data_IF_803688001360
#
_entry.id   IF_803688001360
#
_cell.length_a   1.000
_cell.length_b   1.000
_cell.length_c   1.000
_cell.angle_alpha   90.00
_cell.angle_beta   90.00
_cell.angle_gamma   90.00
#
_symmetry.space_group_name_H-M   'P 1'
#
loop_
_entity.id
_entity.type
_entity.pdbx_description
1 polymer ?
#
# COMPACT_ATOMS: atom_id res chain seq x y z
N UNK A 1 -0.47 24.59 -16.28
CA UNK A 1 -0.04 24.53 -17.52
C UNK A 1 -1.67 23.05 -17.40
N UNK A 2 -2.70 23.05 -18.18
CA UNK A 2 -3.75 22.24 -17.69
C UNK A 2 -3.73 21.51 -19.22
N UNK A 3 -4.12 20.02 -18.61
CA UNK A 3 -4.50 18.99 -19.77
C UNK A 3 -6.13 18.43 -19.40
N UNK A 4 -6.84 17.87 -20.75
CA UNK A 4 -7.48 17.20 -20.51
C UNK A 4 -7.37 15.50 -21.23
N UNK A 5 -7.66 14.64 -20.56
CA UNK A 5 -7.25 13.28 -20.97
C UNK A 5 -8.66 12.72 -21.32
N UNK A 6 -8.58 12.31 -22.79
CA UNK A 6 -9.94 11.71 -23.46
C UNK A 6 -9.45 9.97 -23.75
N UNK A 7 -10.75 9.90 -23.80
CA UNK A 7 -10.91 8.22 -24.11
C UNK A 7 -9.76 7.42 -23.20
N UNK A 8 -10.27 7.70 -22.08
CA UNK A 8 -9.49 6.80 -20.77
C UNK A 8 -9.91 5.96 -20.82
N UNK A 9 -8.88 4.51 -20.80
CA UNK A 9 -9.59 2.86 -20.65
C UNK A 9 -10.47 3.08 -19.46
N UNK A 10 -12.01 2.22 -19.48
CA UNK A 10 -12.40 2.19 -18.41
C UNK A 10 -11.26 1.18 -17.26
N UNK A 11 -10.72 0.14 -17.41
CA UNK A 11 -9.64 -0.01 -16.46
C UNK A 11 -8.86 0.49 -15.79
N UNK A 12 -8.36 1.89 -16.36
CA UNK A 12 -7.63 2.95 -15.65
C UNK A 12 -8.30 3.60 -14.83
N UNK A 13 -9.55 4.17 -15.37
CA UNK A 13 -10.28 5.20 -14.40
C UNK A 13 -11.10 4.04 -13.19
N UNK A 14 -10.79 2.86 -13.15
CA UNK A 14 -11.39 2.18 -12.13
C UNK A 14 -10.49 2.52 -11.13
N UNK A 15 -9.27 2.21 -11.62
CA UNK A 15 -7.54 1.84 -10.82
C UNK A 15 -8.14 2.82 -10.34
N UNK A 16 -7.70 4.61 -10.66
CA UNK A 16 -7.50 5.94 -10.39
C UNK A 16 -8.32 5.94 -9.24
N UNK A 17 -9.73 5.45 -9.24
CA UNK A 17 -10.96 5.85 -8.25
C UNK A 17 -10.68 5.41 -7.11
N UNK A 18 -10.39 3.83 -7.55
CA UNK A 18 -10.07 2.78 -6.12
C UNK A 18 -9.12 3.45 -5.51
N UNK A 19 -7.76 3.44 -5.97
CA UNK A 19 -6.47 4.45 -5.10
C UNK A 19 -7.50 5.83 -4.84
N UNK A 20 -7.72 6.81 -5.27
CA UNK A 20 -8.39 7.92 -4.82
C UNK A 20 -9.09 7.57 -3.61
N UNK A 21 -10.04 6.60 -3.71
CA UNK A 21 -10.59 6.46 -2.28
C UNK A 21 -10.17 5.90 -1.21
N UNK A 22 -8.96 4.84 -1.88
CA UNK A 22 -8.43 4.77 -0.77
C UNK A 22 -7.25 5.56 0.51
N UNK A 23 -6.30 6.21 -0.35
CA UNK A 23 -6.01 7.22 0.03
C UNK A 23 -6.69 8.78 0.50
N UNK A 24 -7.88 8.78 0.38
CA UNK A 24 -8.72 9.58 0.34
C UNK A 24 -8.09 11.16 0.07
N UNK A 25 -7.48 11.04 -0.91
CA UNK A 25 -7.31 11.99 -2.09
C UNK A 25 -8.42 12.35 -3.63
N UNK A 26 -8.08 13.61 -3.93
CA UNK A 26 -8.84 13.76 -5.43
C UNK A 26 -8.49 13.05 -6.28
N UNK A 27 -8.98 12.42 -7.19
CA UNK A 27 -8.77 11.75 -8.40
C UNK A 27 -7.52 12.62 -9.43
N UNK A 28 -7.87 13.65 -9.20
CA UNK A 28 -6.89 14.87 -9.97
C UNK A 28 -5.44 14.74 -9.72
N UNK A 29 -5.65 14.81 -8.22
CA UNK A 29 -3.96 14.74 -7.41
C UNK A 29 -2.99 13.03 -8.22
N UNK A 30 -4.02 12.24 -7.72
CA UNK A 30 -3.99 10.26 -8.21
C UNK A 30 -3.37 10.75 -9.64
N UNK A 31 -3.74 11.07 -10.25
CA UNK A 31 -3.91 10.79 -11.84
C UNK A 31 -2.64 11.91 -12.18
N UNK A 32 -2.38 12.94 -11.78
CA UNK A 32 -0.79 13.44 -11.70
C UNK A 32 0.15 12.72 -11.03
N UNK A 33 -0.07 12.27 -10.08
CA UNK A 33 1.17 11.27 -9.32
C UNK A 33 1.28 10.30 -10.13
N UNK A 34 0.76 9.50 -10.54
CA UNK A 34 0.62 7.93 -11.72
C UNK A 34 1.24 8.66 -12.78
N UNK A 35 0.96 9.87 -13.75
CA UNK A 35 1.48 9.89 -14.50
C UNK A 35 3.20 10.38 -13.80
N UNK A 36 3.16 11.26 -12.91
CA UNK A 36 4.86 11.79 -12.58
C UNK A 36 5.81 10.43 -12.50
N UNK A 37 5.18 9.69 -11.93
CA UNK A 37 5.58 7.79 -11.74
C UNK A 37 5.89 7.57 -13.15
N UNK A 38 5.06 7.50 -14.30
CA UNK A 38 5.18 6.68 -15.05
C UNK A 38 6.53 7.34 -16.54
N UNK A 39 6.57 8.72 -15.94
CA UNK A 39 7.06 9.48 -16.73
C UNK A 39 8.52 10.04 -16.13
N UNK A 40 9.07 9.19 -14.67
CA UNK A 40 10.07 9.27 -14.27
C UNK A 40 10.39 10.92 -13.07
N UNK A 41 9.38 11.79 -13.50
CA UNK A 41 9.29 13.33 -12.79
C UNK A 41 9.25 12.99 -11.37
N UNK A 42 8.96 11.63 -10.65
CA UNK A 42 8.92 11.90 -9.33
C UNK A 42 10.31 11.26 -8.58
N UNK A 43 11.18 11.32 -9.41
CA UNK A 43 12.80 10.91 -8.72
C UNK A 43 12.70 9.37 -9.63
N UNK A 44 14.07 8.64 -9.20
CA UNK A 44 15.02 7.41 -9.22
C UNK A 44 13.18 6.99 -8.20
N UNK A 45 13.06 5.32 -8.54
CA UNK A 45 11.59 4.74 -7.81
C UNK A 45 12.19 4.22 -6.80
N UNK A 46 11.13 4.82 -5.54
CA UNK A 46 11.45 4.70 -4.09
C UNK A 46 12.11 3.08 -3.81
N UNK A 47 13.26 3.27 -3.64
CA UNK A 47 13.97 1.89 -4.03
C UNK A 47 13.52 1.53 -2.69
N UNK A 48 12.37 0.61 -3.05
CA UNK A 48 11.68 -0.38 -1.74
C UNK A 48 12.62 -1.17 -1.07
N UNK A 49 12.73 -1.13 0.10
CA UNK A 49 13.71 -1.73 0.90
C UNK A 49 13.46 -3.09 0.85
N UNK A 50 14.02 -4.17 0.16
CA UNK A 50 13.86 -5.71 0.70
C UNK A 50 13.81 -5.74 1.99
N UNK A 51 12.97 -6.55 3.04
CA UNK A 51 12.85 -6.76 4.46
C UNK A 51 14.21 -7.96 4.02
N UNK A 52 15.38 -8.23 3.66
CA UNK A 52 16.12 -9.21 3.43
C UNK A 52 17.20 -9.21 4.77
N UNK A 53 17.47 -7.99 5.00
CA UNK A 53 18.32 -7.42 6.41
C UNK A 53 17.52 -8.08 7.76
N UNK A 54 16.32 -7.84 7.80
CA UNK A 54 15.77 -8.65 8.65
C UNK A 54 15.79 -9.99 9.15
N UNK A 55 16.01 -10.25 7.82
CA UNK A 55 15.57 -12.07 7.83
C UNK A 55 16.81 -12.91 8.42
N UNK A 56 16.03 -13.72 9.85
CA UNK A 56 17.59 -14.36 10.56
C UNK A 56 17.88 -13.35 11.56
N UNK A 57 17.42 -12.25 11.91
CA UNK A 57 17.98 -11.00 12.99
C UNK A 57 16.81 -11.52 14.24
N UNK A 58 16.03 -12.48 13.90
CA UNK A 58 15.44 -13.06 15.33
C UNK A 58 15.97 -12.98 16.58
N UNK A 59 15.87 -12.54 17.62
CA UNK A 59 15.95 -12.70 18.80
C UNK A 59 14.87 -13.42 19.56
N UNK A 60 15.20 -14.81 20.38
CA UNK A 60 14.53 -15.64 21.03
C UNK A 60 13.88 -14.18 22.10
N UNK A 61 12.58 -13.83 22.11
CA UNK A 61 12.21 -13.84 22.87
C UNK A 61 11.01 -13.98 23.92
N UNK A 62 10.44 -14.59 24.96
CA UNK A 62 9.65 -15.91 25.39
C UNK A 62 8.90 -15.04 25.84
N UNK A 63 8.26 -13.68 26.48
CA UNK A 63 7.36 -12.58 26.06
C UNK A 63 6.64 -12.59 24.75
N UNK A 64 7.07 -12.32 23.75
CA UNK A 64 6.93 -12.04 22.52
C UNK A 64 5.72 -13.35 22.10
N UNK A 65 6.51 -14.63 22.08
CA UNK A 65 6.01 -16.23 22.30
C UNK A 65 5.16 -16.03 23.02
N UNK A 66 4.79 -15.91 24.09
CA UNK A 66 3.69 -16.05 24.94
C UNK A 66 2.55 -15.33 24.55
N UNK A 67 2.70 -13.48 24.09
CA UNK A 67 1.47 -12.83 23.51
C UNK A 67 1.18 -13.43 22.03
N UNK A 68 2.07 -14.41 21.17
CA UNK A 68 1.82 -14.85 20.08
C UNK A 68 0.51 -16.11 20.39
N UNK A 69 0.83 -16.99 20.99
CA UNK A 69 0.34 -18.11 22.14
C UNK A 69 -1.01 -17.88 22.56
N UNK A 70 -1.40 -16.46 22.70
CA UNK A 70 -2.44 -15.72 23.63
C UNK A 70 -3.13 -15.27 22.38
N UNK A 71 -2.53 -14.37 21.79
CA UNK A 71 -3.16 -14.24 20.40
C UNK A 71 -3.36 -15.20 18.94
N UNK A 72 -2.97 -16.08 18.98
CA UNK A 72 -3.74 -17.51 18.50
C UNK A 72 -4.67 -18.26 19.06
N UNK A 73 -5.22 -17.65 20.47
CA UNK A 73 -6.65 -18.14 21.00
C UNK A 73 -8.06 -17.68 20.27
N UNK A 74 -8.66 -18.35 19.62
CA UNK A 74 -10.20 -17.98 18.78
C UNK A 74 -10.76 -17.64 20.36
N UNK A 75 -11.18 -16.34 20.55
CA UNK A 75 -12.03 -16.51 21.12
C UNK A 75 -13.71 -16.52 20.63
N UNK A 76 -14.52 -17.40 21.02
CA UNK A 76 -15.54 -17.77 20.18
C UNK A 76 -17.06 -17.33 19.98
N UNK A 77 -16.94 -16.35 21.74
CA UNK A 77 -17.97 -15.11 21.76
C UNK A 77 -17.72 -14.01 20.74
N UNK A 78 -16.73 -13.67 20.69
CA UNK A 78 -16.08 -12.20 19.95
C UNK A 78 -15.95 -12.88 18.50
N UNK A 79 -15.92 -14.15 17.88
CA UNK A 79 -16.45 -15.02 16.79
C UNK A 79 -17.25 -15.38 15.81
N UNK A 80 -18.60 -15.09 16.75
CA UNK A 80 -19.88 -15.27 16.06
C UNK A 80 -20.64 -13.55 15.46
#
# INVERSE_FOLDING_TARGET
MQYTLRNVPRAVDRALRRRAKLEGRSLNEVAIEALAQATGVLGEPVKQRTLADLAGTWQDDPLCDQALADQDRVDEEMWK
#
